data_IF_165136249629
#
_entry.id   IF_165136249629
#
_cell.length_a   1.000
_cell.length_b   1.000
_cell.length_c   1.000
_cell.angle_alpha   90.00
_cell.angle_beta   90.00
_cell.angle_gamma   90.00
#
_symmetry.space_group_name_H-M   'P 1'
#
loop_
_entity.id
_entity.type
_entity.pdbx_description
1 polymer ?
#
# COMPACT_ATOMS: atom_id res chain seq x y z
N UNK A 1 -15.99 5.45 -10.62
CA UNK A 1 -14.70 5.16 -11.51
C UNK A 1 -13.50 6.11 -11.72
N UNK A 2 -12.82 6.63 -10.60
CA UNK A 2 -12.35 7.49 -10.31
C UNK A 2 -10.77 6.93 -11.02
N UNK A 3 -9.86 7.37 -11.70
CA UNK A 3 -8.51 6.75 -11.84
C UNK A 3 -7.81 6.89 -10.08
N UNK A 4 -7.03 6.27 -9.76
CA UNK A 4 -6.19 6.70 -9.23
C UNK A 4 -5.09 7.49 -9.14
N UNK A 5 -5.09 8.18 -8.34
CA UNK A 5 -3.84 9.33 -8.16
C UNK A 5 -2.39 8.58 -8.25
N UNK A 6 -2.06 9.55 -9.01
CA UNK A 6 -0.42 9.02 -10.21
C UNK A 6 0.53 8.90 -8.79
N UNK A 7 0.02 9.46 -7.67
CA UNK A 7 0.79 9.40 -6.32
C UNK A 7 0.60 7.36 -6.25
N UNK A 8 -0.53 6.99 -6.02
CA UNK A 8 -0.81 5.83 -5.47
C UNK A 8 -0.43 4.45 -6.48
N UNK A 9 0.12 5.14 -7.81
CA UNK A 9 1.21 3.96 -8.73
C UNK A 9 2.07 3.85 -8.19
N UNK A 10 2.82 5.22 -7.90
CA UNK A 10 4.17 4.90 -7.33
C UNK A 10 4.82 4.52 -6.18
N UNK A 11 3.13 4.50 -5.57
CA UNK A 11 3.44 3.71 -4.03
C UNK A 11 3.42 2.06 -4.37
N UNK A 12 2.56 1.87 -5.16
CA UNK A 12 2.57 0.50 -5.93
C UNK A 12 4.12 -0.32 -5.72
N UNK A 13 4.91 0.32 -6.99
CA UNK A 13 5.89 0.47 -7.33
C UNK A 13 6.99 0.45 -6.88
N UNK A 14 7.04 1.29 -5.66
CA UNK A 14 8.20 1.19 -4.35
C UNK A 14 8.25 0.08 -3.45
N UNK A 15 6.62 -0.09 -3.04
CA UNK A 15 6.19 -1.33 -2.53
C UNK A 15 6.82 -2.89 -2.94
N UNK A 16 6.28 -2.59 -4.49
CA UNK A 16 6.80 -3.87 -5.08
C UNK A 16 8.21 -4.38 -5.47
N UNK A 17 8.84 -3.47 -5.17
CA UNK A 17 10.36 -3.20 -5.62
C UNK A 17 11.23 -4.68 -4.45
N UNK A 18 10.41 -4.25 -3.52
CA UNK A 18 10.85 -4.98 -2.36
C UNK A 18 10.44 -6.52 -1.92
N UNK A 19 10.11 -7.00 -2.38
CA UNK A 19 9.57 -8.19 -3.31
C UNK A 19 8.95 -9.20 -1.93
N UNK A 20 8.15 -8.05 -1.59
CA UNK A 20 6.74 -8.45 -0.46
C UNK A 20 5.46 -8.36 -1.18
N UNK A 21 4.84 -9.17 -1.58
CA UNK A 21 3.40 -9.09 -2.18
C UNK A 21 2.49 -8.18 -1.10
N UNK A 22 2.23 -7.17 -1.22
CA UNK A 22 0.71 -6.09 -0.82
C UNK A 22 -0.10 -6.39 -1.62
N UNK A 23 -1.16 -6.25 -1.33
CA UNK A 23 -2.59 -5.72 -2.18
C UNK A 23 -3.12 -4.40 -2.57
N UNK A 24 -3.06 -3.73 -3.55
CA UNK A 24 -3.55 -2.23 -4.03
C UNK A 24 -5.01 -2.03 -4.24
N UNK A 25 -6.06 -1.42 -4.45
CA UNK A 25 -7.35 -0.81 -5.13
C UNK A 25 -8.21 -1.10 -4.04
N UNK A 26 -9.43 -1.28 -4.19
CA UNK A 26 -10.35 -1.61 -3.39
C UNK A 26 -10.48 -2.73 -2.60
N UNK A 27 -9.82 -3.68 -2.88
CA UNK A 27 -9.94 -5.56 -1.84
C UNK A 27 -11.20 -5.41 -2.47
N UNK A 28 -12.07 -5.62 -3.13
CA UNK A 28 -13.46 -6.15 -3.33
C UNK A 28 -14.47 -5.32 -2.48
N UNK A 29 -14.01 -4.45 -2.36
CA UNK A 29 -14.91 -3.46 -0.78
C UNK A 29 -15.26 -2.10 -1.33
N UNK A 30 -15.48 -1.69 -2.61
CA UNK A 30 -16.04 -0.16 -2.70
C UNK A 30 -16.74 0.07 -2.01
N UNK A 31 -17.68 -0.55 -1.72
CA UNK A 31 -19.06 0.23 -1.14
C UNK A 31 -18.42 0.99 0.82
N UNK A 32 -17.58 0.29 1.06
CA UNK A 32 -16.81 0.93 2.01
C UNK A 32 -16.00 1.62 1.67
N UNK A 33 -14.84 1.90 0.42
CA UNK A 33 -14.17 2.94 0.27
C UNK A 33 -15.25 4.59 -0.08
N UNK A 34 -15.97 4.18 -0.67
CA UNK A 34 -17.33 4.84 -0.79
C UNK A 34 -17.19 6.09 0.62
N UNK A 35 -17.44 5.12 1.31
CA UNK A 35 -18.37 5.83 2.83
C UNK A 35 -17.38 6.19 3.41
N UNK A 36 -16.07 5.82 3.08
CA UNK A 36 -14.75 6.47 3.78
C UNK A 36 -13.86 7.98 2.96
N UNK A 37 -14.67 8.01 1.88
CA UNK A 37 -14.40 8.96 1.22
C UNK A 37 -12.78 8.39 0.86
N UNK A 38 -11.99 7.10 0.25
CA UNK A 38 -10.93 6.67 0.05
C UNK A 38 -11.01 6.16 -1.55
N UNK A 39 -10.21 6.76 -2.53
CA UNK A 39 -10.20 6.23 -3.47
C UNK A 39 -9.77 4.47 -3.77
N UNK A 40 -8.71 4.09 -2.86
CA UNK A 40 -7.91 3.14 -2.79
C UNK A 40 -6.87 3.16 -1.49
N UNK A 41 -6.93 1.98 -1.20
CA UNK A 41 -6.16 1.62 0.34
C UNK A 41 -4.91 0.46 -0.40
N UNK A 42 -3.55 0.47 0.28
CA UNK A 42 -2.61 -0.66 0.09
C UNK A 42 -2.95 -0.96 1.87
N UNK A 43 -3.26 -2.95 1.36
CA UNK A 43 -3.21 -3.44 2.99
C UNK A 43 -1.90 -4.89 2.42
N UNK A 44 -1.57 -4.27 3.25
CA UNK A 44 -0.40 -5.67 4.19
C UNK A 44 -0.82 -6.17 4.64
N UNK A 45 -1.00 -7.71 3.99
CA UNK A 45 -1.66 -9.09 4.93
C UNK A 45 -0.55 -10.09 5.80
N UNK A 46 -0.79 -9.87 6.96
CA UNK A 46 0.67 -10.47 7.93
C UNK A 46 0.00 -11.92 8.20
N UNK A 47 0.36 -12.97 8.53
CA UNK A 47 0.46 -14.37 8.62
C UNK A 47 1.06 -15.53 9.08
N UNK A 48 0.96 -16.60 9.73
CA UNK A 48 1.79 -17.24 10.62
C UNK A 48 3.41 -17.73 10.09
N UNK A 49 3.53 -17.76 8.65
CA UNK A 49 4.83 -18.00 8.08
C UNK A 49 5.56 -16.53 7.69
N UNK A 50 4.89 -15.35 8.36
CA UNK A 50 5.85 -13.95 8.10
C UNK A 50 6.67 -13.92 9.06
N UNK A 51 7.72 -13.28 8.87
CA UNK A 51 9.02 -13.11 10.30
C UNK A 51 8.94 -11.90 10.45
N UNK A 52 10.16 -11.21 11.47
CA UNK A 52 9.90 -10.04 11.71
C UNK A 52 11.02 -9.16 10.82
N UNK A 53 11.76 -9.58 9.77
CA UNK A 53 12.16 -9.00 8.56
C UNK A 53 11.26 -8.59 7.52
N UNK A 54 10.16 -9.22 7.53
CA UNK A 54 9.23 -9.11 6.74
C UNK A 54 8.68 -7.52 6.84
N UNK A 55 8.64 -7.55 8.35
CA UNK A 55 7.71 -5.98 8.81
C UNK A 55 8.71 -4.96 8.90
N UNK A 56 10.23 -5.08 8.90
CA UNK A 56 11.35 -4.52 9.37
C UNK A 56 11.26 -3.94 7.29
N UNK A 57 11.06 -4.98 6.56
CA UNK A 57 11.79 -4.56 5.23
C UNK A 57 10.14 -3.62 4.67
N UNK A 58 9.03 -3.95 5.19
CA UNK A 58 7.83 -3.04 5.30
C UNK A 58 7.52 -1.89 5.61
N UNK A 59 8.33 -1.48 7.31
CA UNK A 59 8.19 -0.29 7.68
C UNK A 59 9.45 0.49 6.75
N UNK A 60 10.54 0.06 6.18
CA UNK A 60 11.26 0.89 5.24
C UNK A 60 10.71 1.12 4.17
N UNK A 61 9.95 0.45 3.42
CA UNK A 61 8.98 0.36 2.03
C UNK A 61 8.19 1.93 2.33
N UNK A 62 7.79 1.75 3.22
CA UNK A 62 6.96 2.88 4.08
C UNK A 62 7.36 4.63 4.49
N UNK A 63 8.86 3.97 4.93
CA UNK A 63 9.78 5.55 4.82
C UNK A 63 10.28 6.39 3.43
N UNK A 64 10.55 5.32 2.92
CA UNK A 64 10.63 4.98 1.64
C UNK A 64 9.94 5.98 0.85
N UNK A 65 8.67 5.29 0.79
CA UNK A 65 7.66 6.05 0.22
C UNK A 65 7.07 7.25 0.45
N UNK A 66 6.91 7.92 1.90
CA UNK A 66 6.49 8.99 2.73
C UNK A 66 8.04 10.00 2.12
N UNK A 67 9.13 9.44 1.59
CA UNK A 67 10.06 10.48 1.42
C UNK A 67 10.06 10.88 -0.09
N UNK A 68 9.71 10.04 -0.77
CA UNK A 68 9.24 10.13 -2.24
C UNK A 68 8.13 10.66 -2.52
N UNK A 69 7.07 10.79 -1.98
CA UNK A 69 5.56 11.05 -1.99
C UNK A 69 5.41 12.29 -1.10
N UNK A 70 6.40 12.70 -0.66
CA UNK A 70 6.10 14.14 0.23
C UNK A 70 4.96 14.21 0.97
N UNK A 71 4.02 12.93 1.32
CA UNK A 71 3.13 13.17 2.40
C UNK A 71 3.69 13.04 3.75
N UNK A 72 3.07 14.39 4.58
CA UNK A 72 3.31 14.63 6.11
C UNK A 72 2.65 13.69 6.78
#
# INVERSE_FOLDING_TARGET
MGALPPAFEHLFEILSARDRAQRFGHHCAMPLHDRLGLPATARASVYVYNTADDIEALVEALHLARGVLGCP
#
